data_IF_644542313753
#
_entry.id   IF_644542313753
#
_cell.length_a   1.000
_cell.length_b   1.000
_cell.length_c   1.000
_cell.angle_alpha   90.00
_cell.angle_beta   90.00
_cell.angle_gamma   90.00
#
_symmetry.space_group_name_H-M   'P 1'
#
loop_
_entity.id
_entity.type
_entity.pdbx_description
1 polymer ?
#
# COMPACT_ATOMS: atom_id res chain seq x y z
N UNK A 1 72.89 -7.89 7.82
CA UNK A 1 71.62 -6.52 7.56
C UNK A 1 72.00 -5.98 6.00
N UNK A 2 73.05 -6.08 5.33
CA UNK A 2 72.66 -5.51 3.83
C UNK A 2 71.73 -6.07 2.88
N UNK A 3 72.25 -7.41 3.27
CA UNK A 3 70.84 -8.34 1.60
C UNK A 3 69.20 -7.94 2.72
N UNK A 4 68.71 -8.36 3.64
CA UNK A 4 67.58 -7.47 3.91
C UNK A 4 67.04 -6.13 3.39
N UNK A 5 68.01 -4.91 3.86
CA UNK A 5 67.56 -3.92 3.22
C UNK A 5 67.53 -3.72 1.79
N UNK A 6 68.55 -4.70 0.79
CA UNK A 6 68.12 -5.25 -0.27
C UNK A 6 66.61 -5.61 -1.39
N UNK A 7 66.14 -6.59 -0.35
CA UNK A 7 65.20 -6.97 -0.58
C UNK A 7 63.70 -6.02 -0.19
N UNK A 8 63.84 -4.91 0.83
CA UNK A 8 63.06 -4.13 1.69
C UNK A 8 62.52 -3.26 0.69
N UNK A 9 63.60 -2.79 -0.20
CA UNK A 9 63.24 -1.39 -1.56
C UNK A 9 62.50 -1.91 -2.37
N UNK A 10 62.87 -3.13 -2.65
CA UNK A 10 61.97 -3.26 -4.16
C UNK A 10 59.77 -3.85 -3.61
N UNK A 11 60.44 -4.44 -2.53
CA UNK A 11 59.01 -4.55 -1.50
C UNK A 11 57.93 -3.32 -1.16
N UNK A 12 58.61 -1.92 -0.88
CA UNK A 12 58.17 -0.78 -0.63
C UNK A 12 57.87 -0.64 -1.83
N UNK A 13 58.75 0.11 -2.88
CA UNK A 13 58.26 0.02 -4.21
C UNK A 13 57.00 -0.24 -5.11
N UNK A 14 56.92 -1.93 -4.84
CA UNK A 14 55.83 -2.65 -5.31
C UNK A 14 54.40 -1.86 -4.15
N UNK A 15 54.68 -2.18 -2.82
CA UNK A 15 53.51 -1.28 -2.09
C UNK A 15 53.39 -0.04 -1.80
N UNK A 16 54.03 0.71 -3.14
CA UNK A 16 53.72 2.36 -3.49
C UNK A 16 52.94 2.06 -4.09
N UNK A 17 53.74 1.41 -5.40
CA UNK A 17 52.87 1.27 -6.65
C UNK A 17 51.25 0.72 -6.80
N UNK A 18 51.20 -0.10 -5.44
CA UNK A 18 49.50 -0.56 -6.13
C UNK A 18 48.62 0.39 -5.36
N UNK A 19 48.94 1.36 -4.50
CA UNK A 19 48.36 2.49 -3.82
C UNK A 19 47.50 3.88 -4.15
N UNK A 20 48.02 3.76 -5.86
CA UNK A 20 47.80 4.57 -6.90
C UNK A 20 46.75 3.89 -7.49
N UNK A 21 45.57 3.00 -7.40
CA UNK A 21 44.70 3.11 -8.19
C UNK A 21 43.77 3.84 -8.22
N UNK A 22 43.13 4.51 -9.56
CA UNK A 22 42.62 5.60 -9.09
C UNK A 22 41.11 5.24 -8.74
N UNK A 23 41.00 5.01 -6.88
CA UNK A 23 39.26 4.93 -7.04
C UNK A 23 38.28 5.40 -7.37
N UNK A 24 38.02 4.92 -8.51
CA UNK A 24 36.71 5.67 -9.90
C UNK A 24 35.80 5.62 -8.68
N UNK A 25 35.57 6.34 -7.75
CA UNK A 25 34.73 7.26 -7.41
C UNK A 25 33.14 7.05 -8.30
N UNK A 26 32.38 5.75 -8.14
CA UNK A 26 31.49 5.51 -9.05
C UNK A 26 30.46 6.76 -8.58
N UNK A 27 30.33 8.01 -9.19
CA UNK A 27 29.07 8.40 -8.68
C UNK A 27 27.88 8.50 -8.90
N UNK A 28 27.66 7.87 -7.45
CA UNK A 28 26.42 7.71 -6.92
C UNK A 28 24.92 8.72 -7.92
N UNK A 29 24.65 8.00 -8.88
CA UNK A 29 23.65 9.21 -9.90
C UNK A 29 22.67 9.74 -8.73
N UNK A 30 22.74 11.09 -8.42
CA UNK A 30 21.41 11.74 -7.79
C UNK A 30 20.68 11.33 -8.22
N UNK A 31 19.13 10.49 -7.75
CA UNK A 31 18.67 9.76 -7.69
C UNK A 31 17.84 11.35 -7.74
N UNK A 32 17.57 11.78 -9.30
CA UNK A 32 16.00 12.91 -9.30
C UNK A 32 15.10 12.01 -9.12
N UNK A 33 14.50 12.24 -7.83
CA UNK A 33 13.23 11.57 -7.63
C UNK A 33 12.46 12.25 -8.65
N UNK A 34 11.93 11.74 -9.78
CA UNK A 34 11.20 12.08 -10.82
C UNK A 34 9.61 12.13 -10.03
N UNK A 35 9.21 13.63 -10.77
CA UNK A 35 7.71 13.68 -10.50
C UNK A 35 6.86 12.11 -10.21
N UNK A 36 7.13 11.68 -10.62
CA UNK A 36 6.59 10.17 -10.69
C UNK A 36 6.69 9.26 -9.38
N UNK A 37 8.05 9.35 -9.38
CA UNK A 37 8.36 9.08 -7.70
C UNK A 37 7.17 9.89 -6.54
N UNK A 38 7.26 11.18 -6.71
CA UNK A 38 6.59 12.09 -5.78
C UNK A 38 5.21 11.90 -5.95
N UNK A 39 4.88 11.08 -6.94
CA UNK A 39 3.01 10.92 -7.56
C UNK A 39 2.66 9.58 -6.40
N UNK A 40 3.69 8.29 -6.96
CA UNK A 40 3.53 7.55 -6.32
C UNK A 40 3.46 7.46 -4.75
N UNK A 41 4.19 8.58 -4.08
CA UNK A 41 4.50 8.32 -2.89
C UNK A 41 3.20 9.10 -2.18
N UNK A 42 2.14 10.02 -2.62
CA UNK A 42 1.32 10.63 -2.38
C UNK A 42 -0.02 9.75 -2.69
N UNK A 43 0.52 8.67 -3.78
CA UNK A 43 -0.56 7.51 -3.43
C UNK A 43 -0.91 6.40 -2.46
N UNK A 44 0.96 6.24 -2.44
CA UNK A 44 0.32 5.86 -0.70
C UNK A 44 -0.01 5.98 -0.10
N UNK A 45 0.43 7.80 0.78
CA UNK A 45 0.22 7.83 2.07
C UNK A 45 -1.60 8.22 1.52
N UNK A 46 -2.04 8.40 0.65
CA UNK A 46 -3.53 8.47 0.23
C UNK A 46 -4.39 7.09 0.69
N UNK A 47 -3.93 5.95 0.27
CA UNK A 47 -4.28 4.80 0.31
C UNK A 47 -4.65 4.22 1.90
N UNK A 48 -3.03 4.62 2.52
CA UNK A 48 -2.70 4.44 4.24
C UNK A 48 -3.85 5.25 4.82
N UNK A 49 -4.06 6.83 4.66
CA UNK A 49 -4.90 7.07 4.91
C UNK A 49 -6.77 6.72 5.12
N UNK A 50 -7.14 6.11 3.49
CA UNK A 50 -8.38 5.02 3.76
C UNK A 50 -7.99 3.80 4.37
N UNK A 51 -6.82 3.17 4.45
CA UNK A 51 -6.96 2.08 5.42
C UNK A 51 -7.27 2.36 6.73
N UNK A 52 -7.02 3.52 7.29
CA UNK A 52 -7.19 3.91 8.33
C UNK A 52 -8.71 4.88 9.20
N UNK A 53 -8.91 5.60 7.90
CA UNK A 53 -10.81 5.86 7.71
C UNK A 53 -11.88 4.59 7.73
N UNK A 54 -11.12 3.59 7.38
CA UNK A 54 -12.11 2.78 7.60
C UNK A 54 -12.41 1.44 9.03
N UNK A 55 -10.88 1.94 9.78
CA UNK A 55 -10.83 0.72 10.46
C UNK A 55 -11.55 1.95 11.75
N UNK A 56 -11.49 3.17 11.36
CA UNK A 56 -11.87 4.08 12.21
C UNK A 56 -13.83 3.90 12.23
N UNK A 57 -13.68 3.26 11.53
CA UNK A 57 -15.45 3.30 11.29
C UNK A 57 -16.43 2.09 12.79
N UNK A 58 -16.85 2.39 13.66
CA UNK A 58 -17.62 1.96 14.65
C UNK A 58 -17.91 0.88 14.23
N UNK A 59 -18.55 0.47 12.49
CA UNK A 59 -19.18 -0.82 12.61
C UNK A 59 -17.90 -2.21 12.27
N UNK A 60 -16.46 -1.42 11.62
CA UNK A 60 -16.06 -2.36 11.67
C UNK A 60 -14.72 -2.43 12.95
N UNK A 61 -14.47 -1.52 13.74
CA UNK A 61 -14.16 -2.25 14.87
C UNK A 61 -14.77 -2.78 15.80
N UNK A 62 -16.01 -2.37 15.87
CA UNK A 62 -17.09 -3.58 16.08
C UNK A 62 -16.84 -5.18 15.91
N UNK A 63 -16.96 -5.36 14.62
CA UNK A 63 -16.77 -6.75 13.71
C UNK A 63 -15.19 -7.33 14.58
N UNK A 64 -14.24 -6.47 14.29
CA UNK A 64 -13.33 -6.95 14.42
C UNK A 64 -12.80 -7.29 16.07
N UNK A 65 -13.51 -6.57 17.35
CA UNK A 65 -13.69 -7.17 18.07
C UNK A 65 -14.24 -8.27 18.22
N UNK A 66 -15.44 -8.41 18.01
CA UNK A 66 -16.10 -9.69 17.70
C UNK A 66 -15.05 -11.03 17.25
N UNK A 67 -14.05 -10.46 16.56
CA UNK A 67 -13.39 -11.93 15.78
C UNK A 67 -12.16 -11.74 17.41
N UNK A 68 -12.49 -10.73 18.34
CA UNK A 68 -11.52 -11.02 19.08
C UNK A 68 -10.48 -10.49 19.00
N UNK A 69 -10.12 -9.45 17.97
CA UNK A 69 -8.85 -8.40 18.06
C UNK A 69 -8.81 -7.76 17.95
N UNK A 70 -8.13 -6.82 19.42
CA UNK A 70 -7.84 -5.71 19.57
C UNK A 70 -7.02 -4.70 18.99
N UNK A 71 -7.86 -3.48 18.76
CA UNK A 71 -7.97 -2.23 18.37
C UNK A 71 -6.90 -2.14 18.01
N UNK A 72 -5.99 -1.95 19.11
CA UNK A 72 -4.26 -1.30 19.44
C UNK A 72 -3.67 -2.15 18.78
N UNK A 73 -4.08 -3.54 18.86
CA UNK A 73 -2.72 -4.29 17.77
C UNK A 73 -2.92 -4.00 16.34
N UNK A 74 -4.12 -4.07 15.93
CA UNK A 74 -4.52 -3.38 14.05
C UNK A 74 -4.07 -2.15 13.95
N UNK A 75 -4.02 -1.40 14.60
CA UNK A 75 -3.45 0.21 14.74
C UNK A 75 -1.83 0.33 14.25
N UNK A 76 -0.97 -0.66 15.69
CA UNK A 76 0.06 -0.57 15.81
C UNK A 76 0.65 -1.52 13.96
N UNK A 77 -0.04 -2.36 13.69
CA UNK A 77 0.33 -3.67 12.55
C UNK A 77 0.23 -2.23 11.20
N UNK A 78 -0.88 -1.83 11.26
CA UNK A 78 -1.35 -0.69 9.80
C UNK A 78 -0.02 0.24 9.68
N UNK A 79 0.27 0.72 10.85
CA UNK A 79 1.37 1.80 11.44
C UNK A 79 2.69 0.92 10.92
N UNK A 80 3.21 -0.24 11.10
CA UNK A 80 4.09 -1.29 10.82
C UNK A 80 4.30 -1.75 9.20
N UNK A 81 3.08 -1.25 8.57
CA UNK A 81 3.02 -1.81 6.99
C UNK A 81 4.02 -1.39 6.31
N UNK A 82 4.53 -1.53 5.61
CA UNK A 82 5.45 -0.75 3.96
C UNK A 82 4.28 -0.71 3.28
N UNK A 83 4.65 0.20 2.44
CA UNK A 83 3.76 0.70 1.68
C UNK A 83 3.69 -0.29 0.17
N UNK A 84 4.09 -1.26 0.13
CA UNK A 84 4.12 -2.22 -0.81
C UNK A 84 2.59 -3.00 0.00
N UNK A 85 3.15 -3.21 0.90
CA UNK A 85 2.05 -3.86 1.85
C UNK A 85 0.57 -3.09 1.66
N UNK A 86 0.49 -1.80 1.87
CA UNK A 86 -0.79 -1.40 2.21
C UNK A 86 -1.25 -0.88 0.28
N UNK A 87 -0.43 -1.11 -0.68
CA UNK A 87 -1.16 -0.81 -2.17
C UNK A 87 -1.74 -2.46 -2.11
N UNK A 88 -1.25 -3.62 -1.21
CA UNK A 88 -1.61 -5.24 -1.78
C UNK A 88 -2.99 -4.98 -0.74
N UNK A 89 -2.72 -4.07 0.18
CA UNK A 89 -4.05 -4.31 1.52
C UNK A 89 -5.34 -3.22 0.68
N UNK A 90 -5.11 -2.41 -0.03
CA UNK A 90 -5.71 -1.61 -0.37
C UNK A 90 -6.74 -2.29 -1.93
N UNK A 91 -5.77 -2.53 -2.35
CA UNK A 91 -6.33 -3.34 -4.34
C UNK A 91 -7.36 -4.73 -3.19
N UNK A 92 -6.75 -4.86 -2.26
CA UNK A 92 -7.67 -6.26 -1.91
C UNK A 92 -9.06 -5.60 -1.01
N UNK A 93 -9.25 -4.77 -0.42
CA UNK A 93 -10.29 -3.83 0.10
C UNK A 93 -11.17 -3.42 -0.76
N UNK A 94 -10.68 -3.16 -2.25
CA UNK A 94 -11.21 -2.74 -3.84
C UNK A 94 -12.21 -3.99 -4.22
N UNK A 95 -11.20 -5.31 -4.21
CA UNK A 95 -11.81 -6.37 -4.85
C UNK A 95 -12.57 -7.43 -3.79
N UNK A 96 -12.72 -7.02 -2.17
CA UNK A 96 -13.46 -7.65 -1.27
C UNK A 96 -15.13 -7.24 -2.21
N UNK A 97 -16.33 -7.93 -1.81
CA UNK A 97 -17.48 -7.79 -2.39
C UNK A 97 -18.08 -6.84 -1.41
N UNK A 98 -18.30 -5.25 -1.77
CA UNK A 98 -18.60 -3.93 -0.87
C UNK A 98 -19.89 -4.55 0.18
N UNK A 99 -19.32 -5.51 1.65
CA UNK A 99 -20.78 -5.94 2.10
C UNK A 99 -21.88 -6.75 1.85
N UNK A 100 -22.58 -7.34 2.62
CA UNK A 100 -23.45 -7.66 2.14
C UNK A 100 -24.97 -6.25 1.87
N UNK A 101 -24.27 -5.53 1.74
CA UNK A 101 -25.18 -4.04 1.16
C UNK A 101 -24.98 -3.56 0.19
N UNK A 102 -23.92 -4.83 -1.07
CA UNK A 102 -24.11 -4.33 -2.10
C UNK A 102 -25.08 -4.89 -3.02
N UNK A 103 -25.54 -6.10 -2.64
CA UNK A 103 -26.44 -6.95 -2.81
C UNK A 103 -27.53 -6.28 -2.28
N UNK A 104 -28.13 -6.12 -0.95
CA UNK A 104 -29.01 -5.65 -0.57
C UNK A 104 -29.43 -4.45 -1.40
N UNK A 105 -28.50 -3.45 -1.32
CA UNK A 105 -28.71 -2.17 -2.50
C UNK A 105 -29.23 -2.01 -3.81
N UNK A 106 -28.04 -3.44 -4.38
CA UNK A 106 -28.68 -3.65 -5.69
C UNK A 106 -30.45 -4.17 -5.67
N UNK A 107 -30.58 -5.03 -5.33
CA UNK A 107 -32.26 -5.75 -4.55
C UNK A 107 -33.28 -4.19 -4.08
N UNK A 108 -32.38 -3.31 -3.33
CA UNK A 108 -33.57 -2.43 -3.14
C UNK A 108 -33.95 -1.40 -4.39
N UNK A 109 -32.40 -1.26 -5.27
CA UNK A 109 -32.78 -0.14 -5.95
C UNK A 109 -33.49 -0.55 -7.17
N UNK A 110 -33.74 -1.82 -7.41
CA UNK A 110 -34.20 -2.88 -8.39
C UNK A 110 -35.38 -2.66 -8.08
N UNK A 111 -36.15 -2.78 -6.70
CA UNK A 111 -37.27 -3.14 -6.16
C UNK A 111 -37.88 -1.50 -6.37
N UNK A 112 -37.04 -0.65 -5.85
CA UNK A 112 -37.75 1.10 -5.84
C UNK A 112 -37.87 1.45 -7.18
N UNK A 113 -37.23 1.08 -8.93
CA UNK A 113 -37.68 1.31 -9.74
C UNK A 113 -38.58 0.46 -10.11
N UNK A 114 -38.92 -0.77 -9.81
CA UNK A 114 -39.97 -1.72 -10.30
C UNK A 114 -41.45 -1.12 -9.64
N UNK A 115 -40.74 -0.26 -8.37
CA UNK A 115 -42.20 0.28 -7.70
C UNK A 115 -42.64 1.75 -8.21
N UNK A 116 -41.88 2.56 -8.56
CA UNK A 116 -42.08 3.24 -9.28
C UNK A 116 -42.82 3.32 -10.90
N UNK A 117 -41.80 2.34 -11.36
CA UNK A 117 -42.79 2.39 -12.77
C UNK A 117 -44.17 1.82 -12.65
N UNK A 118 -44.71 0.62 -11.29
CA UNK A 118 -46.07 0.23 -11.16
C UNK A 118 -46.66 1.02 -10.82
N UNK A 119 -46.15 2.13 -9.97
CA UNK A 119 -47.43 3.13 -9.74
C UNK A 119 -47.59 4.55 -10.97
N UNK A 120 -46.39 4.48 -11.88
CA UNK A 120 -46.95 4.93 -13.26
C UNK A 120 -47.83 4.18 -14.38
N UNK A 121 -47.99 2.98 -13.97
CA UNK A 121 -49.20 1.77 -14.24
C UNK A 121 -48.36 1.06 -15.75
N UNK A 122 -47.09 1.40 -15.64
CA UNK A 122 -46.07 0.72 -17.00
C UNK A 122 -45.87 -0.68 -16.62
N UNK A 123 -46.04 -1.14 -15.30
CA UNK A 123 -46.23 -2.73 -15.25
C UNK A 123 -47.01 -3.10 -14.23
N UNK A 124 -47.04 -3.78 -14.00
CA UNK A 124 -47.85 -4.77 -13.17
C UNK A 124 -47.14 -5.78 -11.87
N UNK A 125 -46.31 -5.40 -11.46
CA UNK A 125 -45.61 -6.28 -10.56
C UNK A 125 -45.59 -6.30 -9.24
N UNK A 126 -46.45 -5.26 -8.48
CA UNK A 126 -46.93 -5.23 -7.23
C UNK A 126 -48.34 -4.99 -7.09
N UNK A 127 -49.13 -6.19 -5.90
CA UNK A 127 -50.44 -6.06 -6.40
C UNK A 127 -50.79 -4.88 -4.94
N UNK A 128 -50.67 -4.68 -4.22
CA UNK A 128 -50.79 -3.63 -3.54
C UNK A 128 -50.65 -2.08 -3.85
N UNK A 129 -50.30 -1.47 -4.85
CA UNK A 129 -50.13 -0.18 -5.65
C UNK A 129 -51.22 0.07 -6.49
N UNK A 130 -52.35 -0.83 -6.26
CA UNK A 130 -53.76 -0.70 -6.92
C UNK A 130 -54.57 -0.04 -5.87
#
# INVERSE_FOLDING_TARGET
MKKLMKVLNPLLILSLLMGTMPVMVQAQPSQLVSTQSALDAIQVSNERARINDLLARTEVREQLVNYGVEMNEVEARVAAMTDQEVLQMADQLDNMPAGANAVIGALLTVFIVLLITDLLGLTNVFPFTR
#
